data_IF_871026484045
#
_entry.id   IF_871026484045
#
_cell.length_a   1.000
_cell.length_b   1.000
_cell.length_c   1.000
_cell.angle_alpha   90.00
_cell.angle_beta   90.00
_cell.angle_gamma   90.00
#
_symmetry.space_group_name_H-M   'P 1'
#
loop_
_entity.id
_entity.type
_entity.pdbx_description
1 polymer ?
#
# COMPACT_ATOMS: atom_id res chain seq x y z
N UNK A 1 -8.16 -8.09 7.42
CA UNK A 1 -9.24 -7.01 7.91
C UNK A 1 -8.70 -5.88 7.14
N UNK A 2 -10.29 -5.49 6.64
CA UNK A 2 -10.32 -4.00 5.57
C UNK A 2 -10.57 -3.12 6.54
N UNK A 3 -10.04 -1.86 6.14
CA UNK A 3 -10.75 -0.81 7.10
C UNK A 3 -10.62 0.71 5.99
N UNK A 4 -11.24 1.36 5.57
CA UNK A 4 -10.97 2.67 5.22
C UNK A 4 -10.80 3.84 6.69
N UNK A 5 -9.92 4.96 6.06
CA UNK A 5 -9.97 5.87 6.93
C UNK A 5 -8.72 6.10 7.67
N UNK A 6 -8.77 6.52 8.74
CA UNK A 6 -7.41 6.87 9.74
C UNK A 6 -7.73 5.67 11.20
N UNK A 7 -6.87 5.30 10.98
CA UNK A 7 -7.17 3.90 11.57
C UNK A 7 -5.40 3.82 12.59
N UNK A 8 -4.30 4.61 12.26
CA UNK A 8 -3.28 4.53 13.12
C UNK A 8 -3.35 4.39 14.70
N UNK A 9 -4.02 5.21 15.00
CA UNK A 9 -4.11 5.06 16.75
C UNK A 9 -5.34 3.68 17.51
N UNK A 10 -6.02 2.81 16.39
CA UNK A 10 -6.88 1.65 16.88
C UNK A 10 -5.69 0.67 16.37
N UNK A 11 -4.73 0.82 15.47
CA UNK A 11 -3.98 -0.51 14.86
C UNK A 11 -3.34 -1.42 15.96
N UNK A 12 -2.52 -0.71 16.92
CA UNK A 12 -2.03 -1.17 17.89
C UNK A 12 -3.20 -2.44 19.16
N UNK A 13 -4.45 -1.93 18.88
CA UNK A 13 -5.60 -2.91 19.77
C UNK A 13 -6.01 -3.84 18.80
N UNK A 14 -6.10 -3.43 17.75
CA UNK A 14 -6.01 -4.47 16.68
C UNK A 14 -5.12 -5.70 15.81
N UNK A 15 -3.77 -5.78 16.04
CA UNK A 15 -2.61 -6.16 16.33
C UNK A 15 -3.01 -7.38 17.56
N UNK A 16 -3.21 -6.44 18.91
CA UNK A 16 -3.46 -7.27 20.10
C UNK A 16 -4.45 -8.59 20.55
N UNK A 17 -5.71 -8.08 19.38
CA UNK A 17 -7.00 -8.71 19.07
C UNK A 17 -6.59 -9.65 17.83
N UNK A 18 -5.56 -10.25 17.34
CA UNK A 18 -4.74 -11.05 16.72
C UNK A 18 -5.35 -10.71 15.03
N UNK A 19 -5.20 -9.42 14.80
CA UNK A 19 -5.52 -9.26 13.31
C UNK A 19 -3.51 -9.12 12.60
N UNK A 20 -3.56 -9.83 11.82
CA UNK A 20 -2.23 -10.45 10.90
C UNK A 20 -2.16 -9.79 9.59
N UNK A 21 -3.28 -9.39 9.24
CA UNK A 21 -3.03 -8.42 7.65
C UNK A 21 -4.21 -7.09 7.99
N UNK A 22 -3.89 -6.44 7.22
CA UNK A 22 -4.79 -5.42 7.48
C UNK A 22 -4.45 -4.69 6.10
N UNK A 23 -5.96 -4.25 5.05
CA UNK A 23 -6.18 -3.85 3.76
C UNK A 23 -6.06 -2.55 3.98
N UNK A 24 -5.18 -1.72 3.63
CA UNK A 24 -5.31 0.05 3.43
C UNK A 24 -5.36 0.37 1.90
N UNK A 25 -6.87 1.09 1.53
CA UNK A 25 -7.00 1.71 -0.26
C UNK A 25 -6.51 2.55 -0.16
N UNK A 26 -6.12 3.49 1.39
CA UNK A 26 -5.99 5.08 1.30
C UNK A 26 -4.80 5.89 1.81
N UNK A 27 -3.82 4.95 1.76
CA UNK A 27 -2.34 5.48 2.69
C UNK A 27 -2.12 6.90 2.75
N UNK A 28 -2.68 7.44 2.13
CA UNK A 28 -2.58 9.20 2.14
C UNK A 28 -3.60 9.77 3.42
N UNK A 29 -4.53 9.49 3.96
CA UNK A 29 -5.00 9.96 5.19
C UNK A 29 -4.39 9.96 6.35
N UNK A 30 -2.88 9.77 6.25
CA UNK A 30 -1.86 9.41 7.37
C UNK A 30 -0.81 9.45 6.70
N UNK A 31 0.62 10.23 7.61
CA UNK A 31 1.31 10.41 7.18
C UNK A 31 2.41 8.75 6.80
N UNK A 32 2.33 7.82 5.70
CA UNK A 32 3.35 6.66 5.41
C UNK A 32 4.26 6.07 6.36
N UNK A 33 5.47 6.75 6.22
CA UNK A 33 6.79 6.45 7.45
C UNK A 33 5.69 5.83 8.67
N UNK A 34 4.76 6.68 9.49
CA UNK A 34 4.33 6.40 10.59
C UNK A 34 4.16 4.68 10.61
N UNK A 35 3.82 3.73 9.78
CA UNK A 35 3.54 2.70 9.09
C UNK A 35 4.57 1.61 9.88
N UNK A 36 6.01 2.46 9.95
CA UNK A 36 7.12 1.92 9.99
C UNK A 36 7.21 1.15 11.74
N UNK A 37 6.53 1.53 12.55
CA UNK A 37 6.15 1.54 13.69
C UNK A 37 5.84 0.24 13.57
N UNK A 38 4.79 -0.11 13.20
CA UNK A 38 4.24 -1.92 13.23
C UNK A 38 5.24 -2.88 11.84
N UNK A 39 6.49 -2.57 11.48
CA UNK A 39 6.93 -3.18 10.72
C UNK A 39 7.23 -4.89 11.91
N UNK A 40 6.79 -5.75 10.88
CA UNK A 40 7.41 -7.03 11.52
C UNK A 40 5.74 -7.21 12.40
N UNK A 41 4.95 -6.79 13.11
CA UNK A 41 4.06 -6.75 13.99
C UNK A 41 2.48 -7.11 13.05
N UNK A 42 3.03 -6.93 11.53
CA UNK A 42 1.45 -6.94 11.23
C UNK A 42 1.99 -6.77 9.05
N UNK A 43 1.39 -7.17 9.00
CA UNK A 43 1.11 -6.99 7.42
C UNK A 43 0.02 -6.26 6.75
N UNK A 44 0.62 -5.02 6.02
CA UNK A 44 -0.18 -4.42 5.10
C UNK A 44 -0.53 -4.59 4.31
N UNK A 45 -1.83 -5.05 3.47
CA UNK A 45 -2.24 -4.82 2.31
C UNK A 45 -2.63 -3.58 1.47
N UNK A 46 -1.78 -3.42 0.81
CA UNK A 46 -2.10 -1.99 0.37
C UNK A 46 -1.42 -1.83 -1.28
N UNK A 47 -2.38 -0.19 -1.57
CA UNK A 47 -1.89 -0.08 -2.80
C UNK A 47 -1.43 1.61 -2.51
N UNK A 48 -0.85 2.28 -3.82
CA UNK A 48 -1.08 3.43 -3.89
C UNK A 48 -2.38 4.70 -3.73
N UNK A 49 -2.74 5.20 -2.94
CA UNK A 49 -3.77 5.91 -2.97
C UNK A 49 -5.26 5.86 -4.01
N UNK A 50 -6.25 5.34 -3.40
CA UNK A 50 -6.90 4.92 -4.43
C UNK A 50 -7.74 6.16 -4.59
N UNK A 51 -8.05 6.64 -3.75
CA UNK A 51 -9.01 8.09 -3.75
C UNK A 51 -7.92 9.44 -4.83
N UNK A 52 -6.69 9.49 -4.71
CA UNK A 52 -5.80 10.55 -4.78
C UNK A 52 -5.49 10.63 -5.76
N UNK A 53 -4.42 9.82 -5.64
CA UNK A 53 -2.95 9.00 -6.39
C UNK A 53 -3.25 8.34 -7.83
N UNK A 54 -4.13 7.22 -7.62
CA UNK A 54 -3.83 6.60 -8.79
C UNK A 54 -5.11 6.76 -9.63
N UNK A 55 -5.99 7.72 -9.37
CA UNK A 55 -6.83 8.40 -10.30
C UNK A 55 -6.37 9.19 -11.31
N UNK A 56 -5.52 10.49 -10.45
CA UNK A 56 -5.06 11.04 -11.05
C UNK A 56 -3.52 10.49 -12.55
N UNK A 57 -2.99 9.17 -12.40
CA UNK A 57 -2.41 8.97 -13.11
C UNK A 57 -0.58 9.13 -13.42
N UNK A 58 -0.62 10.47 -11.79
CA UNK A 58 0.57 11.06 -12.20
C UNK A 58 1.99 9.92 -11.67
N UNK A 59 2.47 8.83 -12.65
CA UNK A 59 3.33 7.75 -12.79
C UNK A 59 4.69 8.28 -11.30
N UNK A 60 5.05 9.96 -11.39
CA UNK A 60 6.42 10.14 -10.28
C UNK A 60 5.61 10.17 -8.83
N UNK A 61 4.71 10.19 -8.91
CA UNK A 61 3.79 10.44 -7.38
C UNK A 61 3.74 9.02 -7.01
N UNK A 62 2.87 8.35 -8.00
CA UNK A 62 2.82 6.91 -7.63
C UNK A 62 3.96 5.98 -7.49
N UNK A 63 4.94 6.27 -7.93
CA UNK A 63 6.18 5.64 -8.05
C UNK A 63 6.88 6.40 -6.55
N UNK A 64 6.92 7.33 -6.16
CA UNK A 64 7.02 8.27 -4.63
C UNK A 64 6.64 7.37 -3.40
N UNK A 65 4.86 7.24 -3.89
CA UNK A 65 4.31 6.80 -2.91
C UNK A 65 4.56 5.17 -2.57
N UNK A 66 4.74 4.50 -3.70
CA UNK A 66 5.44 2.68 -4.02
C UNK A 66 6.57 2.53 -2.80
N UNK A 67 7.33 3.95 -3.19
CA UNK A 67 9.14 3.57 -2.73
C UNK A 67 8.54 3.94 -1.09
N UNK A 68 7.67 4.67 -0.77
CA UNK A 68 7.15 4.92 0.96
C UNK A 68 6.46 3.57 1.18
N UNK A 69 5.50 3.08 0.87
CA UNK A 69 5.10 1.89 1.53
C UNK A 69 6.38 0.84 1.83
N UNK A 70 6.83 0.79 0.63
CA UNK A 70 7.94 -0.41 0.75
C UNK A 70 8.90 -0.21 1.81
N UNK A 71 8.98 1.22 1.92
CA UNK A 71 9.91 1.48 3.19
C UNK A 71 9.76 1.34 4.68
N UNK A 72 8.17 1.44 4.44
CA UNK A 72 7.22 1.57 5.78
C UNK A 72 7.07 0.29 6.34
N UNK A 73 6.94 -0.70 5.37
CA UNK A 73 5.98 -1.82 5.49
C UNK A 73 7.18 -3.04 5.43
N UNK A 74 8.16 -2.88 4.08
CA UNK A 74 9.06 -4.09 4.03
C UNK A 74 9.90 -4.61 4.76
N UNK A 75 10.61 -5.69 5.22
CA UNK A 75 11.67 -6.32 5.72
C UNK A 75 11.74 -7.85 5.50
N UNK A 76 12.86 -8.06 5.40
CA UNK A 76 13.22 -9.49 4.85
C UNK A 76 12.54 -10.32 5.24
N UNK A 77 11.37 -10.39 5.97
CA UNK A 77 10.33 -11.39 6.35
C UNK A 77 9.10 -11.64 6.03
N UNK A 78 9.15 -10.22 5.00
CA UNK A 78 7.59 -9.64 4.13
C UNK A 78 6.95 -8.40 5.13
N UNK A 79 5.77 -8.31 5.40
CA UNK A 79 5.28 -7.23 5.83
C UNK A 79 4.55 -6.61 4.50
N UNK A 80 4.23 -6.58 3.43
CA UNK A 80 3.34 -5.90 2.52
C UNK A 80 3.10 -7.06 1.04
N UNK A 81 1.69 -6.88 0.99
CA UNK A 81 1.27 -7.18 -0.44
C UNK A 81 0.37 -5.98 -1.05
N UNK A 82 1.14 -6.40 -2.04
CA UNK A 82 0.20 -5.39 -3.48
C UNK A 82 -1.24 -5.63 -3.77
N UNK A 83 -1.97 -4.89 -3.07
CA UNK A 83 -3.36 -4.97 -3.77
C UNK A 83 -2.99 -4.12 -5.18
N UNK A 84 -3.44 -4.57 -6.31
CA UNK A 84 -3.70 -4.38 -7.57
C UNK A 84 -5.26 -4.08 -7.86
N UNK A 85 -5.35 -2.76 -7.93
CA UNK A 85 -7.06 -2.23 -8.57
C UNK A 85 -7.02 -2.22 -9.96
N UNK A 86 -8.70 -3.15 -10.58
CA UNK A 86 -8.70 -2.77 -11.68
C UNK A 86 -9.73 -2.04 -11.90
N UNK A 87 -10.65 -1.62 -12.78
CA UNK A 87 -11.36 -1.16 -13.12
C UNK A 87 -13.02 -0.47 -12.16
N UNK A 88 -12.79 -2.18 -11.87
CA UNK A 88 -14.63 -2.10 -11.01
C UNK A 88 -14.31 -1.12 -9.57
N UNK A 89 -13.15 -0.84 -8.76
CA UNK A 89 -12.78 0.15 -7.63
C UNK A 89 -13.23 1.97 -8.00
N UNK A 90 -13.17 2.11 -9.07
CA UNK A 90 -13.24 3.35 -9.87
C UNK A 90 -14.48 4.18 -10.26
N UNK A 91 -15.00 4.40 -9.66
CA UNK A 91 -16.25 5.65 -10.36
C UNK A 91 -15.60 6.15 -11.30
N UNK A 92 -16.42 5.04 -12.74
CA UNK A 92 -15.87 6.16 -14.11
C UNK A 92 -14.45 5.48 -14.40
N UNK A 93 -14.36 5.77 -16.05
CA UNK A 93 -13.31 5.29 -16.54
C UNK A 93 -11.97 5.31 -16.66
N UNK A 94 -11.56 6.00 -15.93
CA UNK A 94 -10.67 7.29 -15.52
C UNK A 94 -9.29 6.52 -15.31
N UNK A 95 -9.28 5.27 -14.94
CA UNK A 95 -7.69 4.98 -14.60
C UNK A 95 -7.38 4.17 -15.59
N UNK A 96 -6.09 4.49 -15.85
CA UNK A 96 -5.77 4.10 -17.38
C UNK A 96 -5.29 2.41 -17.05
N UNK A 97 -5.92 1.25 -17.88
CA UNK A 97 -5.24 0.07 -17.66
C UNK A 97 -3.74 0.29 -17.50
N UNK A 98 -3.03 0.78 -18.34
CA UNK A 98 -1.69 1.16 -17.79
C UNK A 98 -0.82 1.27 -16.38
N UNK A 99 -1.92 1.77 -15.39
CA UNK A 99 -1.65 1.89 -14.30
C UNK A 99 -1.11 1.50 -13.43
N UNK A 100 -2.21 -0.26 -13.08
CA UNK A 100 -2.26 -0.54 -12.76
C UNK A 100 -1.08 -1.82 -12.86
N UNK A 101 -0.33 -2.00 -14.33
CA UNK A 101 0.59 -2.57 -14.43
C UNK A 101 1.96 -1.67 -14.12
N UNK A 102 1.76 -0.13 -13.95
CA UNK A 102 3.16 0.42 -13.84
C UNK A 102 3.30 0.34 -12.09
N UNK A 103 1.75 0.63 -11.51
CA UNK A 103 2.63 -0.13 -10.13
C UNK A 103 2.82 -0.86 -10.31
N UNK A 104 2.17 -2.78 -10.07
CA UNK A 104 3.13 -3.52 -10.12
C UNK A 104 4.66 -3.85 -10.62
N UNK A 105 5.08 -3.21 -11.70
CA UNK A 105 6.44 -3.01 -12.11
C UNK A 105 7.08 -1.96 -10.99
N UNK A 106 6.96 -1.21 -10.67
CA UNK A 106 7.28 -0.36 -9.50
C UNK A 106 7.38 -1.01 -8.41
N UNK A 107 6.45 -1.56 -7.82
CA UNK A 107 6.70 -2.63 -6.56
C UNK A 107 7.81 -3.76 -6.81
N UNK A 108 7.86 -4.21 -7.84
CA UNK A 108 8.87 -5.35 -8.37
C UNK A 108 10.46 -5.01 -8.42
N UNK A 109 10.14 -3.75 -9.10
CA UNK A 109 11.67 -3.06 -9.34
C UNK A 109 12.10 -2.30 -8.08
N UNK A 110 11.72 -1.87 -7.31
CA UNK A 110 11.89 -1.00 -5.93
C UNK A 110 11.90 -1.89 -4.75
N UNK A 111 11.08 -3.63 -4.50
CA UNK A 111 11.09 -3.76 -3.50
C UNK A 111 12.72 -4.62 -3.60
N UNK A 112 13.53 -4.16 -2.15
CA UNK A 112 14.85 -4.61 -2.18
C UNK A 112 14.76 -6.41 -1.81
N UNK A 113 13.66 -6.75 -1.36
CA UNK A 113 14.10 -7.98 -0.87
C UNK A 113 13.40 -9.16 -2.24
N UNK A 114 12.82 -8.61 -3.04
CA UNK A 114 12.78 -9.43 -4.32
C UNK A 114 13.73 -9.89 -5.08
N UNK A 115 14.49 -8.60 -5.16
CA UNK A 115 15.88 -9.04 -6.11
C UNK A 115 16.96 -9.93 -5.67
N UNK A 116 16.72 -10.70 -4.42
CA UNK A 116 17.25 -11.38 -4.02
C UNK A 116 17.46 -12.51 -3.90
N UNK A 117 16.66 -12.61 -5.01
CA UNK A 117 16.13 -14.45 -5.20
C UNK A 117 16.23 -14.43 -6.83
#
# INVERSE_FOLDING_TARGET
>A
MHSCGQILEILPHLIEAGVNVVNLMQPNVFPIPRLAQFKGKVCFEVCADAQSSLPKGDEAVIAKEIQGLLDACCSPSGGLIEVQLDRMYFEGDNVPRPIGAFCHAEYRRRDPFLQQT
#
